data_IF_346536138611
#
_entry.id   IF_346536138611
#
_cell.length_a   1.000
_cell.length_b   1.000
_cell.length_c   1.000
_cell.angle_alpha   90.00
_cell.angle_beta   90.00
_cell.angle_gamma   90.00
#
_symmetry.space_group_name_H-M   'P 1'
#
loop_
_entity.id
_entity.type
_entity.pdbx_description
1 polymer ?
#
# COMPACT_ATOMS: atom_id res chain seq x y z
N UNK A 1 24.10 19.01 4.74
CA UNK A 1 22.99 18.95 4.82
C UNK A 1 22.50 18.92 2.96
N UNK A 2 22.48 18.46 1.99
CA UNK A 2 22.10 17.90 1.09
C UNK A 2 20.69 18.96 0.88
N UNK A 3 20.42 20.04 0.19
CA UNK A 3 19.16 20.57 0.21
C UNK A 3 18.23 19.56 -0.41
N UNK A 4 17.27 19.61 0.83
CA UNK A 4 15.99 18.70 0.26
C UNK A 4 15.05 19.43 -0.51
N UNK A 5 14.67 19.07 -1.89
CA UNK A 5 13.64 19.56 -2.24
C UNK A 5 12.40 19.86 -1.42
N UNK A 6 11.82 21.20 -1.89
CA UNK A 6 10.49 21.47 -1.37
C UNK A 6 9.62 20.72 -2.50
N UNK A 7 8.82 19.10 -1.72
CA UNK A 7 7.93 18.49 -2.24
C UNK A 7 6.60 19.23 -1.95
N UNK A 8 6.35 20.08 -2.43
CA UNK A 8 5.07 20.79 -2.01
C UNK A 8 4.32 19.88 -2.24
N UNK A 9 3.16 19.56 -2.26
CA UNK A 9 1.96 19.07 -2.93
C UNK A 9 1.15 20.23 -3.37
N UNK A 10 1.13 20.30 -5.12
CA UNK A 10 -0.15 21.39 -5.42
C UNK A 10 -1.33 21.58 -4.88
N UNK A 11 -1.67 22.54 -4.11
CA UNK A 11 -2.70 22.25 -3.46
C UNK A 11 -4.42 21.90 -3.94
N UNK A 12 -4.00 22.14 -5.80
CA UNK A 12 -5.10 21.87 -6.67
C UNK A 12 -5.07 20.49 -6.98
N UNK A 13 -4.01 19.52 -6.89
CA UNK A 13 -4.03 18.01 -6.14
C UNK A 13 -4.76 17.66 -5.58
N UNK A 14 -4.93 18.11 -4.87
CA UNK A 14 -5.47 17.64 -3.14
C UNK A 14 -7.00 17.72 -3.46
N UNK A 15 -7.80 16.96 -2.87
CA UNK A 15 -9.24 16.02 -2.56
C UNK A 15 -9.84 17.94 -2.47
N UNK A 16 -11.08 18.15 -2.75
CA UNK A 16 -12.08 18.86 -2.39
C UNK A 16 -12.16 19.27 -0.86
N UNK A 17 -11.68 20.32 -0.35
CA UNK A 17 -12.00 20.68 0.96
C UNK A 17 -10.86 19.89 1.76
N UNK A 18 -9.74 19.09 1.15
CA UNK A 18 -8.46 18.78 2.31
C UNK A 18 -7.71 20.20 2.53
N UNK A 19 -7.47 21.15 1.78
CA UNK A 19 -6.67 22.05 2.35
C UNK A 19 -7.43 22.86 3.73
N UNK A 20 -8.61 23.02 3.12
CA UNK A 20 -9.31 23.64 4.57
C UNK A 20 -9.05 22.74 5.66
N UNK A 21 -9.22 21.37 5.49
CA UNK A 21 -8.81 20.31 6.69
C UNK A 21 -7.94 20.30 7.46
N UNK A 22 -6.31 20.91 6.56
CA UNK A 22 -5.20 21.22 7.05
C UNK A 22 -5.22 21.82 7.97
N UNK A 23 -5.92 23.21 7.75
CA UNK A 23 -5.85 24.28 8.13
C UNK A 23 -6.94 24.89 9.40
N UNK A 24 -7.46 23.39 9.69
CA UNK A 24 -9.00 23.37 10.92
C UNK A 24 -9.24 22.01 11.34
N UNK A 25 -7.90 21.51 11.63
CA UNK A 25 -8.64 19.64 11.62
C UNK A 25 -9.35 19.25 12.88
N UNK A 26 -10.05 18.27 12.27
CA UNK A 26 -11.18 17.95 13.34
C UNK A 26 -10.60 18.00 14.52
N UNK A 27 -11.44 18.11 15.69
CA UNK A 27 -11.03 18.12 17.14
C UNK A 27 -10.65 16.73 17.80
N UNK A 28 -11.23 16.37 16.82
CA UNK A 28 -11.00 14.83 17.28
C UNK A 28 -10.85 13.96 15.55
N UNK A 29 -9.64 13.11 15.70
CA UNK A 29 -9.27 12.57 14.45
C UNK A 29 -9.66 11.72 14.13
N UNK A 30 -9.90 11.12 12.67
CA UNK A 30 -10.30 10.10 12.09
C UNK A 30 -9.50 8.80 12.70
N UNK A 31 -10.45 7.71 13.03
CA UNK A 31 -9.26 6.35 12.80
C UNK A 31 -8.64 6.08 11.59
N UNK A 32 -7.29 5.71 11.55
CA UNK A 32 -6.58 5.37 10.50
C UNK A 32 -7.34 3.63 10.08
N UNK A 33 -7.15 4.07 8.55
CA UNK A 33 -7.54 2.57 7.98
C UNK A 33 -6.63 1.79 7.82
N UNK A 34 -5.71 0.60 8.02
CA UNK A 34 -4.81 -0.04 7.68
C UNK A 34 -4.87 -0.22 6.04
N UNK A 35 -3.73 0.04 5.65
CA UNK A 35 -3.76 -0.08 3.95
C UNK A 35 -2.13 -0.74 3.65
N UNK A 36 -2.16 -1.10 2.43
CA UNK A 36 -1.11 -1.46 1.97
C UNK A 36 -0.83 -1.50 0.22
N UNK A 37 0.36 -1.18 0.11
CA UNK A 37 0.60 -0.51 -1.70
C UNK A 37 2.13 -1.56 -1.69
N UNK A 38 1.92 -1.93 -3.09
CA UNK A 38 2.84 -2.65 -3.47
C UNK A 38 3.69 -1.57 -4.87
N UNK A 39 5.09 -1.84 -4.73
CA UNK A 39 6.00 -1.33 -5.81
C UNK A 39 6.01 -1.86 -6.35
N UNK A 40 5.58 -2.62 -7.94
CA UNK A 40 6.54 -3.74 -8.82
C UNK A 40 7.23 -3.14 -9.38
N UNK A 41 8.61 -3.75 -9.08
CA UNK A 41 9.77 -2.86 -9.84
C UNK A 41 10.30 -4.36 -10.92
N UNK A 42 11.18 -3.59 -12.49
CA UNK A 42 11.77 -4.28 -13.61
C UNK A 42 12.93 -3.92 -13.72
N UNK A 43 14.22 -4.58 -13.36
CA UNK A 43 15.49 -4.18 -14.09
C UNK A 43 15.55 -3.64 -15.38
N UNK A 44 16.09 -2.46 -16.05
CA UNK A 44 16.45 -2.37 -17.05
C UNK A 44 17.89 -1.71 -17.29
N UNK A 45 18.18 -1.91 -18.45
CA UNK A 45 19.64 -1.10 -19.19
C UNK A 45 19.68 0.31 -18.31
N UNK A 46 18.97 1.33 -19.07
CA UNK A 46 18.56 2.44 -17.91
C UNK A 46 18.43 2.74 -17.16
N UNK A 47 17.94 2.18 -16.44
CA UNK A 47 17.65 2.04 -14.78
C UNK A 47 16.15 1.12 -14.51
N UNK A 48 16.13 0.68 -12.69
CA UNK A 48 14.49 0.02 -12.97
C UNK A 48 13.00 1.25 -13.40
N UNK A 49 12.18 0.50 -13.74
CA UNK A 49 11.07 1.02 -14.11
C UNK A 49 10.13 0.26 -13.24
N UNK A 50 9.19 1.03 -12.80
CA UNK A 50 8.00 0.84 -11.56
C UNK A 50 6.56 0.90 -12.38
N UNK A 51 5.77 -0.25 -12.21
CA UNK A 51 4.43 -0.04 -12.62
C UNK A 51 3.51 1.33 -11.88
N UNK A 52 3.18 2.15 -12.80
CA UNK A 52 2.02 2.91 -11.77
C UNK A 52 0.43 3.00 -12.70
N UNK A 53 -0.35 2.88 -11.83
CA UNK A 53 -2.15 3.22 -12.10
C UNK A 53 -2.49 4.48 -12.24
N UNK A 54 -3.11 4.76 -13.59
CA UNK A 54 -3.55 5.98 -13.34
C UNK A 54 -5.39 5.89 -13.06
N UNK A 55 -5.44 6.76 -11.48
CA UNK A 55 -7.16 6.48 -11.12
C UNK A 55 -7.92 6.95 -12.19
N UNK A 56 -9.36 6.27 -12.69
CA UNK A 56 -10.53 6.94 -13.20
C UNK A 56 -10.36 8.12 -12.52
N UNK A 57 -11.69 9.26 -13.14
CA UNK A 57 -11.84 11.06 -12.69
C UNK A 57 -13.02 10.24 -12.05
N UNK A 58 -13.55 9.35 -11.43
CA UNK A 58 -14.66 9.14 -10.82
C UNK A 58 -14.20 8.29 -9.42
N UNK A 59 -13.07 8.62 -9.15
CA UNK A 59 -12.45 7.98 -7.57
C UNK A 59 -12.56 9.20 -6.86
N UNK A 60 -13.33 9.65 -5.09
CA UNK A 60 -13.76 10.26 -4.37
C UNK A 60 -12.13 11.10 -3.96
N UNK A 61 -10.81 10.48 -4.28
CA UNK A 61 -9.66 10.77 -3.75
C UNK A 61 -9.06 11.04 -5.46
N UNK A 62 -7.94 12.24 -5.02
CA UNK A 62 -7.38 12.71 -6.36
C UNK A 62 -7.61 12.09 -7.94
N UNK A 63 -8.57 12.46 -8.36
CA UNK A 63 -8.65 11.88 -9.98
C UNK A 63 -7.52 12.38 -10.96
N UNK A 64 -7.28 10.74 -11.66
CA UNK A 64 -6.44 11.27 -12.55
C UNK A 64 -4.68 10.93 -12.40
N UNK A 65 -4.55 10.58 -10.77
CA UNK A 65 -3.37 10.98 -10.33
C UNK A 65 -2.50 9.48 -10.85
N UNK A 66 -1.18 9.22 -11.22
CA UNK A 66 -0.95 7.89 -10.96
C UNK A 66 -0.55 7.79 -9.44
N UNK A 67 -0.85 6.29 -9.02
CA UNK A 67 -0.62 5.56 -8.05
C UNK A 67 0.06 4.31 -8.05
N UNK A 68 0.54 3.78 -7.24
CA UNK A 68 1.06 1.99 -6.68
C UNK A 68 -0.53 1.29 -6.95
N UNK A 69 -0.23 0.23 -7.16
CA UNK A 69 -1.54 -0.65 -6.68
C UNK A 69 -1.65 -0.84 -5.09
N UNK A 70 -2.61 -0.65 -5.04
CA UNK A 70 -3.07 -1.36 -3.31
C UNK A 70 -3.90 -0.35 -2.38
N UNK A 71 -4.28 -0.54 -1.52
CA UNK A 71 -5.77 -0.90 -0.71
C UNK A 71 -5.69 -1.07 1.02
N UNK A 72 -7.09 -1.08 0.97
CA UNK A 72 -7.01 -1.55 2.40
C UNK A 72 -6.61 -2.84 2.81
N UNK A 73 -6.58 -3.31 4.48
CA UNK A 73 -6.46 -4.30 4.81
C UNK A 73 -7.47 -4.57 4.68
N UNK A 74 -8.20 -6.08 4.40
CA UNK A 74 -9.32 -6.91 4.59
C UNK A 74 -9.28 -7.61 6.12
N UNK A 75 -10.13 -8.07 6.80
CA UNK A 75 -10.16 -9.48 7.27
C UNK A 75 -9.86 -10.96 6.83
N UNK A 76 -10.36 -10.81 5.32
CA UNK A 76 -9.11 -11.81 4.32
C UNK A 76 -8.37 -11.79 4.37
N UNK A 77 -7.45 -11.31 4.24
CA UNK A 77 -6.33 -10.98 4.14
C UNK A 77 -5.38 -11.88 5.25
N UNK A 78 -5.71 -12.57 6.07
CA UNK A 78 -5.17 -12.95 7.28
C UNK A 78 -5.32 -14.96 7.11
N UNK A 79 -6.62 -15.38 6.89
CA UNK A 79 -7.20 -16.48 6.73
C UNK A 79 -6.13 -17.75 6.74
N UNK A 80 -6.09 -18.85 7.42
CA UNK A 80 -5.23 -20.06 7.15
C UNK A 80 -4.50 -20.22 5.91
N UNK A 81 -5.69 -20.65 5.00
CA UNK A 81 -5.82 -21.17 3.81
C UNK A 81 -4.68 -20.32 2.49
N UNK A 82 -4.52 -19.17 3.08
CA UNK A 82 -3.56 -18.10 2.22
C UNK A 82 -2.52 -17.95 2.85
N UNK A 83 -2.36 -17.91 4.06
CA UNK A 83 -1.31 -18.23 5.10
C UNK A 83 -0.57 -19.37 4.49
N UNK A 84 -0.92 -20.63 4.33
CA UNK A 84 -0.29 -21.48 3.73
C UNK A 84 0.16 -21.75 1.98
N UNK A 85 0.00 -20.40 1.53
CA UNK A 85 0.37 -20.01 0.21
C UNK A 85 1.61 -18.95 0.78
N UNK A 86 1.86 -18.96 1.62
CA UNK A 86 3.03 -17.20 1.27
C UNK A 86 4.57 -18.79 1.20
N UNK A 87 5.70 -18.45 1.09
CA UNK A 87 6.68 -19.09 1.14
C UNK A 87 7.64 -18.26 2.21
N UNK A 88 7.68 -19.15 3.15
CA UNK A 88 8.63 -18.60 4.50
C UNK A 88 8.30 -17.38 5.31
N UNK A 89 7.25 -16.55 4.98
CA UNK A 89 7.11 -15.12 5.38
C UNK A 89 5.94 -15.51 6.55
N UNK A 90 6.47 -15.95 7.81
CA UNK A 90 5.20 -15.83 8.60
C UNK A 90 5.18 -14.33 9.57
N UNK A 91 4.58 -14.53 10.47
CA UNK A 91 4.01 -13.45 11.35
C UNK A 91 4.82 -12.43 12.12
N UNK A 92 5.50 -13.30 13.08
CA UNK A 92 6.83 -12.29 12.91
C UNK A 92 8.06 -11.88 12.39
N UNK A 93 8.63 -12.65 10.99
CA UNK A 93 9.35 -11.95 9.97
C UNK A 93 8.63 -10.68 9.37
N UNK A 94 7.40 -11.02 9.04
CA UNK A 94 5.94 -9.96 8.63
C UNK A 94 6.20 -8.39 9.40
N UNK A 95 6.24 -8.71 11.04
CA UNK A 95 6.55 -8.15 11.53
C UNK A 95 7.20 -7.19 11.84
N UNK A 96 8.57 -7.88 11.78
CA UNK A 96 10.28 -7.31 11.57
C UNK A 96 10.36 -6.45 10.62
N UNK A 97 9.77 -6.89 9.32
CA UNK A 97 10.44 -6.04 8.11
C UNK A 97 9.47 -4.82 8.16
N UNK A 98 8.22 -4.82 8.63
CA UNK A 98 7.36 -3.58 8.33
C UNK A 98 7.28 -2.84 9.80
N UNK A 99 8.32 -3.17 10.46
CA UNK A 99 8.60 -2.26 12.14
C UNK A 99 7.00 -2.34 12.93
N UNK A 100 6.71 -3.21 13.13
CA UNK A 100 5.75 -3.41 13.93
C UNK A 100 5.58 -4.71 15.27
N UNK A 101 7.03 -5.12 15.33
CA UNK A 101 7.65 -5.48 16.39
C UNK A 101 6.87 -5.21 17.63
N UNK A 102 6.82 -4.07 18.18
CA UNK A 102 6.61 -2.71 19.18
C UNK A 102 5.50 -2.03 19.01
N UNK A 103 4.54 -2.95 18.33
CA UNK A 103 3.23 -2.00 18.20
C UNK A 103 2.27 -2.56 18.98
N UNK A 104 2.48 -1.83 20.02
CA UNK A 104 1.23 -1.63 21.52
C UNK A 104 -0.21 -1.91 21.03
N UNK A 105 -0.38 -1.42 19.83
CA UNK A 105 -1.47 -0.80 18.99
C UNK A 105 -2.49 -2.14 18.38
N UNK A 106 -3.68 -2.31 18.57
CA UNK A 106 -4.82 -3.03 18.00
C UNK A 106 -4.23 -2.82 16.33
N UNK A 107 -4.39 -3.83 15.96
CA UNK A 107 -4.41 -3.54 14.19
C UNK A 107 -4.32 -5.53 13.32
N UNK A 108 -4.35 -5.23 12.19
CA UNK A 108 -4.84 -6.60 11.35
C UNK A 108 -3.33 -7.22 11.82
N UNK A 109 -2.95 -8.60 11.49
CA UNK A 109 -1.71 -9.17 11.64
C UNK A 109 -0.61 -8.40 10.84
N UNK A 110 0.45 -8.63 11.05
CA UNK A 110 1.89 -8.16 9.58
C UNK A 110 1.66 -8.59 8.65
N UNK A 111 1.57 -10.00 8.58
CA UNK A 111 0.95 -10.97 7.04
C UNK A 111 -0.09 -10.38 6.36
N UNK A 112 -0.82 -9.80 6.74
CA UNK A 112 -2.05 -9.32 6.82
C UNK A 112 -1.88 -7.81 5.27
N UNK A 113 -0.61 -7.01 5.72
CA UNK A 113 -0.39 -5.79 4.86
C UNK A 113 -0.05 -6.40 3.74
N UNK A 114 0.66 -7.88 3.15
CA UNK A 114 1.57 -8.14 2.24
C UNK A 114 0.38 -8.94 1.33
N UNK A 115 -0.38 -9.65 1.94
CA UNK A 115 -1.75 -10.67 1.08
C UNK A 115 -2.55 -9.14 0.71
N UNK A 116 -2.86 -8.32 1.41
CA UNK A 116 -3.50 -7.42 0.85
C UNK A 116 -3.14 -6.45 -0.35
N UNK A 117 -1.96 -6.11 -0.32
CA UNK A 117 -0.93 -5.93 -1.13
C UNK A 117 -1.17 -6.52 -2.83
N UNK A 118 -0.80 -7.99 -2.59
CA UNK A 118 -0.62 -9.10 -3.59
C UNK A 118 -2.12 -9.28 -4.20
N UNK A 119 -3.06 -9.18 -3.12
CA UNK A 119 -4.63 -8.91 -3.56
C UNK A 119 -4.90 -7.77 -4.25
N UNK A 120 -4.53 -6.70 -4.12
CA UNK A 120 -4.92 -5.36 -4.72
C UNK A 120 -4.48 -5.37 -6.11
N UNK A 121 -2.92 -5.90 -5.97
CA UNK A 121 -2.18 -5.59 -7.50
C UNK A 121 -2.44 -6.61 -7.92
N UNK A 122 -3.16 -8.18 -7.90
CA UNK A 122 -4.17 -8.60 -8.79
C UNK A 122 -5.34 -8.16 -9.52
N UNK A 123 -6.17 -7.63 -8.35
CA UNK A 123 -7.71 -7.01 -8.49
C UNK A 123 -7.58 -5.87 -9.72
N UNK A 124 -6.28 -4.85 -9.07
CA UNK A 124 -6.07 -3.54 -10.22
C UNK A 124 -5.63 -3.94 -11.71
N UNK A 125 -4.49 -4.95 -11.59
CA UNK A 125 -3.67 -5.20 -12.41
C UNK A 125 -3.30 -6.73 -13.28
N UNK A 126 -4.29 -7.45 -12.69
CA UNK A 126 -3.96 -8.91 -13.12
C UNK A 126 -2.69 -9.48 -12.88
N UNK A 127 -2.09 -9.03 -12.46
CA UNK A 127 0.00 -9.57 -11.99
C UNK A 127 -0.58 -10.17 -10.83
N UNK A 128 -0.49 -11.55 -10.59
CA UNK A 128 -0.06 -12.27 -9.80
C UNK A 128 1.32 -12.50 -9.58
N UNK A 129 2.04 -12.12 -8.07
CA UNK A 129 3.42 -12.35 -7.89
C UNK A 129 3.69 -13.18 -6.77
N UNK A 130 4.15 -14.28 -6.94
CA UNK A 130 4.36 -15.67 -6.70
C UNK A 130 5.06 -16.40 -8.17
N UNK A 131 5.40 -17.64 -7.20
CA UNK A 131 6.08 -18.78 -8.25
C UNK A 131 4.81 -19.79 -8.81
N UNK A 132 5.12 -20.99 -10.05
CA UNK A 132 3.95 -21.39 -10.17
C UNK A 132 4.51 -22.45 -9.59
N UNK A 133 3.11 -23.40 -8.83
CA UNK A 133 3.22 -24.49 -8.06
C UNK A 133 4.07 -25.87 -8.86
N UNK A 134 5.04 -25.77 -7.76
CA UNK A 134 5.93 -26.99 -7.76
C UNK A 134 7.50 -26.12 -8.61
N UNK A 135 7.66 -24.97 -8.71
CA UNK A 135 8.89 -24.59 -8.80
C UNK A 135 8.90 -23.37 -8.33
N UNK A 136 10.20 -23.33 -7.49
CA UNK A 136 10.89 -22.63 -6.45
C UNK A 136 11.25 -20.67 -6.98
#
# INVERSE_FOLDING_TARGET
MPDVPDYDLPTELLPPGFAETLDRPPAEPVAPRPAATVVLVRDRADGPEVLLLRRTRSSGFVPGAWVFPGGRVDAGDAVPDLLARLDGLDGAEAARRLGLEREATPGPAAVAYYLAALREAFEETGILVGHRAGEP
#
